data_IF_932862211162
#
_entry.id   IF_932862211162
#
_cell.length_a   1.000
_cell.length_b   1.000
_cell.length_c   1.000
_cell.angle_alpha   90.00
_cell.angle_beta   90.00
_cell.angle_gamma   90.00
#
_symmetry.space_group_name_H-M   'P 1'
#
loop_
_entity.id
_entity.type
_entity.pdbx_description
1 polymer ?
#
# COMPACT_ATOMS: atom_id res chain seq x y z
N UNK A 1 -1.14 -16.97 -15.86
CA UNK A 1 -1.81 -15.56 -15.00
C UNK A 1 -0.56 -14.45 -14.65
N UNK A 2 -0.82 -12.93 -15.46
CA UNK A 2 -0.27 -11.99 -15.19
C UNK A 2 0.11 -11.97 -13.76
N UNK A 3 1.21 -11.77 -13.25
CA UNK A 3 1.35 -10.89 -11.77
C UNK A 3 1.05 -8.94 -11.88
N UNK A 4 0.37 -8.94 -10.75
CA UNK A 4 -0.12 -7.79 -10.63
C UNK A 4 0.61 -7.20 -9.41
N UNK A 5 1.30 -6.07 -9.14
CA UNK A 5 1.49 -5.18 -8.06
C UNK A 5 1.03 -5.65 -6.75
N UNK A 6 1.49 -6.39 -5.65
CA UNK A 6 1.05 -6.45 -4.54
C UNK A 6 0.64 -5.42 -3.34
N UNK A 7 -0.13 -4.98 -2.76
CA UNK A 7 -0.53 -4.03 -1.83
C UNK A 7 -0.32 -4.75 -0.60
N UNK A 8 0.74 -3.84 0.15
CA UNK A 8 1.44 -4.50 1.49
C UNK A 8 1.06 -3.08 2.58
N UNK A 9 -0.26 -3.42 3.64
CA UNK A 9 -0.33 -2.11 4.64
C UNK A 9 0.57 -2.77 6.06
N UNK A 10 1.44 -2.12 6.19
CA UNK A 10 2.15 -2.31 7.52
C UNK A 10 1.32 -1.86 9.05
N UNK A 11 1.19 -2.61 9.89
CA UNK A 11 -0.09 -2.34 10.79
C UNK A 11 -0.82 -1.13 10.59
N UNK A 12 -1.74 -1.25 10.03
CA UNK A 12 -3.11 -0.56 9.60
C UNK A 12 -3.82 -0.18 11.01
N UNK A 13 -3.60 1.03 11.38
CA UNK A 13 -5.00 1.47 12.50
C UNK A 13 -6.38 1.30 12.23
N UNK A 14 -6.84 2.20 11.34
CA UNK A 14 -8.00 2.53 11.00
C UNK A 14 -9.02 1.34 10.37
N UNK A 15 -9.87 0.94 10.62
CA UNK A 15 -10.59 0.37 9.94
C UNK A 15 -11.40 0.01 9.17
N UNK A 16 -11.95 1.27 8.47
CA UNK A 16 -12.40 2.13 7.08
C UNK A 16 -11.55 2.18 6.02
N UNK A 17 -10.20 2.42 6.52
CA UNK A 17 -9.45 2.66 5.48
C UNK A 17 -8.90 1.24 5.11
N UNK A 18 -8.44 0.06 5.60
CA UNK A 18 -8.25 -0.75 5.13
C UNK A 18 -9.55 -1.55 4.21
N UNK A 19 -10.79 -1.35 4.82
CA UNK A 19 -11.77 -1.89 4.04
C UNK A 19 -11.87 -1.36 2.76
N UNK A 20 -11.78 0.24 2.54
CA UNK A 20 -11.52 0.40 1.51
C UNK A 20 -10.49 0.26 0.42
N UNK A 21 -9.25 -0.25 1.07
CA UNK A 21 -7.81 -1.01 0.40
C UNK A 21 -8.65 -2.13 -0.17
N UNK A 22 -9.12 -3.15 0.63
CA UNK A 22 -9.83 -4.16 0.01
C UNK A 22 -10.32 -3.86 -0.71
N UNK A 23 -11.69 -3.30 -0.70
CA UNK A 23 -12.26 -2.88 -1.92
C UNK A 23 -11.86 -3.00 -3.01
N UNK A 24 -10.51 -1.89 -3.29
CA UNK A 24 -9.73 -1.50 -4.30
C UNK A 24 -9.21 -2.75 -4.95
N UNK A 25 -8.56 -3.55 -4.05
CA UNK A 25 -7.69 -4.46 -4.37
C UNK A 25 -8.51 -5.65 -5.06
N UNK A 26 -9.80 -6.01 -4.48
CA UNK A 26 -10.99 -6.48 -5.45
C UNK A 26 -11.14 -6.36 -6.58
N UNK A 27 -11.56 -4.69 -6.79
CA UNK A 27 -11.68 -4.12 -7.90
C UNK A 27 -10.45 -4.04 -8.81
N UNK A 28 -9.46 -4.33 -8.70
CA UNK A 28 -7.91 -4.72 -9.68
C UNK A 28 -7.64 -5.89 -10.19
N UNK A 29 -8.35 -7.02 -8.73
CA UNK A 29 -7.15 -7.96 -8.64
C UNK A 29 -6.13 -8.64 -8.26
N UNK A 30 -5.44 -7.08 -7.29
CA UNK A 30 -4.37 -7.03 -6.59
C UNK A 30 -4.34 -7.44 -4.94
N UNK A 31 -3.66 -8.45 -5.16
CA UNK A 31 -3.22 -8.75 -3.62
C UNK A 31 -3.25 -8.40 -2.49
N UNK A 32 -4.04 -8.59 -1.49
CA UNK A 32 -3.83 -7.27 -0.19
C UNK A 32 -3.13 -8.28 0.84
N UNK A 33 -1.79 -7.88 1.64
CA UNK A 33 -1.14 -8.51 2.33
C UNK A 33 -1.04 -6.91 3.60
N UNK A 34 -1.05 -7.80 4.90
CA UNK A 34 -1.86 -6.99 6.03
C UNK A 34 -0.61 -7.86 7.09
N UNK A 35 0.82 -6.93 7.72
CA UNK A 35 1.09 -7.12 8.52
C UNK A 35 0.74 -6.56 9.81
N UNK A 36 0.74 -7.49 11.04
CA UNK A 36 0.39 -7.82 12.00
C UNK A 36 0.99 -7.02 13.05
N UNK A 37 1.25 -6.37 14.19
CA UNK A 37 -0.65 -6.06 14.58
C UNK A 37 -1.01 -5.31 13.99
N UNK A 38 -2.59 -5.63 14.08
CA UNK A 38 -3.62 -4.48 12.92
C UNK A 38 -4.23 -4.19 14.21
N UNK A 39 -4.94 -2.84 14.47
CA UNK A 39 -5.10 -1.47 15.46
C UNK A 39 -6.84 -2.23 15.42
N UNK A 40 -7.21 -2.98 14.45
CA UNK A 40 -8.43 -3.71 14.90
C UNK A 40 -8.66 -5.08 14.42
N UNK A 41 -9.96 -5.96 15.03
CA UNK A 41 -10.27 -7.12 14.32
C UNK A 41 -10.66 -6.72 12.99
N UNK A 42 -10.63 -8.33 12.30
CA UNK A 42 -10.98 -8.57 10.81
C UNK A 42 -12.64 -8.93 11.33
N UNK A 43 -13.38 -8.78 12.25
CA UNK A 43 -14.44 -8.97 12.50
C UNK A 43 -15.04 -7.50 12.88
N UNK A 44 -13.90 -6.86 12.41
CA UNK A 44 -14.66 -5.37 13.12
C UNK A 44 -15.87 -5.13 11.90
N UNK A 45 -17.29 -4.00 12.29
CA UNK A 45 -17.99 -3.54 11.23
C UNK A 45 -17.51 -2.45 10.36
N UNK A 46 -16.64 -1.80 10.56
CA UNK A 46 -16.74 -0.23 9.97
C UNK A 46 -15.43 -1.16 8.80
N UNK A 47 -14.71 -2.08 9.25
CA UNK A 47 -14.06 -3.13 8.02
C UNK A 47 -15.09 -3.70 7.32
N UNK A 48 -15.65 -4.10 7.91
CA UNK A 48 -16.57 -4.92 6.63
C UNK A 48 -17.80 -4.32 6.07
N UNK A 49 -18.02 -3.07 6.65
CA UNK A 49 -18.39 -2.42 5.90
C UNK A 49 -18.04 -1.37 4.66
N UNK A 50 -16.93 -1.12 4.69
CA UNK A 50 -15.82 -0.12 3.94
C UNK A 50 -15.61 -1.15 3.21
N UNK A 51 -15.57 -2.50 2.83
CA UNK A 51 -15.02 -3.60 1.78
C UNK A 51 -16.43 -3.95 1.23
N UNK A 52 -17.63 -3.80 2.31
CA UNK A 52 -18.85 -4.16 1.19
C UNK A 52 -19.19 -5.29 0.94
N UNK A 53 -19.79 -5.89 -0.14
CA UNK A 53 -19.80 -7.33 -0.89
C UNK A 53 -18.60 -7.57 -1.45
N UNK A 54 -17.74 -7.02 -1.41
CA UNK A 54 -16.14 -7.21 -1.95
C UNK A 54 -15.62 -8.18 -1.34
N UNK A 55 -15.24 -8.57 -0.32
CA UNK A 55 -14.33 -9.45 0.55
C UNK A 55 -14.30 -10.90 0.07
N UNK A 56 -15.46 -11.54 -1.00
CA UNK A 56 -15.36 -12.77 -1.69
C UNK A 56 -13.84 -12.71 -2.40
N UNK A 57 -13.93 -11.29 -3.20
CA UNK A 57 -13.30 -11.36 -4.10
C UNK A 57 -11.73 -11.05 -4.06
N UNK A 58 -11.43 -10.49 -2.76
CA UNK A 58 -10.13 -10.11 -1.96
C UNK A 58 -9.38 -11.30 -1.34
N UNK A 59 -8.28 -11.48 -2.23
CA UNK A 59 -7.28 -12.03 -2.06
C UNK A 59 -6.48 -11.29 -0.68
N UNK A 60 -6.79 -12.23 0.35
CA UNK A 60 -5.84 -11.16 1.70
C UNK A 60 -5.01 -12.38 2.23
N UNK A 61 -3.97 -11.74 2.48
CA UNK A 61 -2.42 -12.61 3.71
C UNK A 61 -2.46 -11.60 4.52
N UNK A 62 -2.21 -12.58 5.42
CA UNK A 62 -1.93 -12.03 6.89
C UNK A 62 -0.68 -12.14 7.22
N UNK A 63 -0.02 -11.24 7.91
CA UNK A 63 1.50 -11.62 8.32
C UNK A 63 1.63 -11.41 9.53
N UNK A 64 2.37 -12.34 10.48
CA UNK A 64 2.59 -11.90 11.94
C UNK A 64 3.24 -11.03 12.26
N UNK A 65 4.00 -10.46 11.21
CA UNK A 65 5.27 -9.53 11.22
C UNK A 65 6.19 -8.88 10.26
N UNK A 66 6.86 -7.88 10.11
CA UNK A 66 6.94 -7.68 8.63
C UNK A 66 7.89 -8.68 8.29
N UNK A 67 8.94 -9.42 9.02
CA UNK A 67 9.76 -10.58 8.87
C UNK A 67 9.11 -11.88 7.83
N UNK A 68 7.80 -12.36 8.18
CA UNK A 68 7.50 -13.00 7.74
C UNK A 68 6.86 -12.55 6.09
N UNK A 69 6.23 -11.27 6.20
CA UNK A 69 6.55 -10.41 4.85
C UNK A 69 7.59 -10.49 3.78
N UNK A 70 8.86 -10.10 4.30
CA UNK A 70 9.69 -10.20 3.87
C UNK A 70 10.32 -11.42 3.28
N UNK A 71 10.08 -12.45 4.12
CA UNK A 71 10.26 -14.25 3.49
C UNK A 71 9.46 -14.23 2.43
N UNK A 72 8.35 -13.98 2.48
CA UNK A 72 7.41 -14.43 1.89
C UNK A 72 7.78 -13.16 0.12
N UNK A 73 7.49 -12.13 0.46
CA UNK A 73 8.36 -11.69 -0.71
C UNK A 73 9.97 -11.97 -1.42
N UNK A 74 10.86 -12.33 -0.81
CA UNK A 74 12.11 -13.07 -0.81
C UNK A 74 11.90 -14.19 -1.83
N UNK A 75 10.84 -15.23 -1.33
CA UNK A 75 10.87 -16.19 -1.75
C UNK A 75 10.26 -16.08 -3.47
N UNK A 76 9.22 -14.99 -3.19
CA UNK A 76 8.52 -15.03 -4.74
C UNK A 76 9.46 -14.00 -5.67
N UNK A 77 9.65 -12.99 -5.24
CA UNK A 77 10.78 -12.04 -5.86
C UNK A 77 9.72 -10.88 -6.14
N UNK A 78 10.53 -9.92 -6.71
CA UNK A 78 9.79 -9.03 -6.79
C UNK A 78 10.46 -7.96 -5.64
N UNK A 79 10.39 -6.17 -6.06
CA UNK A 79 10.90 -5.23 -5.40
C UNK A 79 10.17 -5.21 -4.17
N UNK A 80 10.74 -4.68 -2.68
CA UNK A 80 9.67 -3.54 -2.01
C UNK A 80 9.79 -2.34 -2.26
N UNK A 81 8.82 -1.68 -2.69
CA UNK A 81 8.73 -0.04 -2.95
C UNK A 81 7.71 0.59 -1.72
N UNK A 82 8.52 0.96 -0.96
CA UNK A 82 8.17 1.81 0.31
C UNK A 82 7.43 3.38 0.01
N UNK A 83 6.60 3.59 0.07
CA UNK A 83 5.61 4.53 -0.09
C UNK A 83 5.73 5.49 1.67
N UNK A 84 6.45 7.10 1.31
CA UNK A 84 6.71 7.76 2.59
C UNK A 84 6.31 8.98 2.33
N UNK A 85 6.17 9.92 2.98
CA UNK A 85 6.11 11.77 2.65
C UNK A 85 7.70 12.06 3.26
N UNK A 86 8.59 10.96 3.24
CA UNK A 86 9.80 11.87 3.85
C UNK A 86 11.04 10.81 2.83
N UNK A 87 10.08 10.46 1.51
CA UNK A 87 11.11 9.83 0.53
C UNK A 87 10.94 11.24 -0.73
N UNK A 88 11.96 11.28 -1.40
CA UNK A 88 11.94 12.26 -2.59
C UNK A 88 11.90 11.84 -3.83
N UNK A 89 11.62 10.56 -4.08
CA UNK A 89 11.20 9.74 -5.62
C UNK A 89 9.91 10.11 -5.80
N UNK A 90 9.42 11.03 -6.51
CA UNK A 90 7.94 10.59 -6.96
C UNK A 90 7.41 9.70 -7.24
N UNK A 91 6.57 8.76 -6.95
CA UNK A 91 5.63 7.58 -7.33
C UNK A 91 5.80 8.00 -9.12
N UNK A 92 5.10 8.61 -9.74
CA UNK A 92 5.19 8.73 -10.83
C UNK A 92 5.95 8.55 -11.54
N UNK A 93 7.02 9.07 -11.00
CA UNK A 93 8.69 8.59 -11.80
C UNK A 93 9.14 7.53 -11.94
N UNK A 94 8.54 6.57 -11.08
CA UNK A 94 9.13 5.19 -11.04
C UNK A 94 8.32 4.58 -12.07
N UNK A 95 9.30 3.33 -12.58
CA UNK A 95 8.93 2.80 -13.41
C UNK A 95 8.84 1.19 -12.98
N UNK A 96 7.13 1.26 -12.49
CA UNK A 96 6.40 -0.09 -11.97
C UNK A 96 6.99 -1.41 -12.58
N UNK A 97 7.20 -2.49 -12.26
CA UNK A 97 7.19 -3.75 -12.36
C UNK A 97 5.89 -4.42 -11.70
N UNK A 98 5.17 -5.93 -12.69
CA UNK A 98 4.45 -6.74 -12.26
C UNK A 98 4.31 -7.37 -10.97
N UNK A 99 5.58 -7.69 -10.47
CA UNK A 99 5.83 -7.94 -9.36
C UNK A 99 6.11 -7.56 -7.98
N UNK A 100 6.10 -6.05 -8.55
CA UNK A 100 6.62 -5.45 -7.02
C UNK A 100 5.37 -5.22 -6.07
N UNK A 101 5.99 -5.00 -4.84
CA UNK A 101 4.90 -4.77 -3.87
C UNK A 101 5.56 -4.01 -2.97
N UNK A 102 4.03 -3.01 -2.94
CA UNK A 102 4.04 -1.24 -2.46
C UNK A 102 3.43 -1.55 -1.08
N UNK A 103 4.53 -0.95 -0.74
CA UNK A 103 4.85 -1.06 1.68
C UNK A 103 4.10 0.16 1.38
N UNK A 104 3.06 0.19 2.33
CA UNK A 104 2.16 1.68 2.88
C UNK A 104 2.46 1.93 4.64
N UNK A 105 2.43 2.63 4.97
CA UNK A 105 3.10 2.74 6.50
C UNK A 105 1.38 3.29 7.52
N UNK A 106 1.79 2.88 8.52
CA UNK A 106 0.28 3.25 9.55
C UNK A 106 0.08 4.64 9.10
N UNK A 107 -1.53 4.70 9.27
CA UNK A 107 -2.36 6.35 9.10
C UNK A 107 -2.01 7.07 10.40
N UNK A 108 -0.55 7.08 11.61
CA UNK A 108 -0.20 7.59 12.41
C UNK A 108 1.22 8.33 11.99
N UNK A 109 1.96 7.24 11.46
CA UNK A 109 3.20 7.82 11.64
C UNK A 109 4.00 7.24 10.54
N UNK A 110 3.02 6.17 9.75
CA UNK A 110 4.18 5.65 7.94
C UNK A 110 4.95 4.86 9.04
N UNK A 111 6.01 4.99 8.19
CA UNK A 111 7.17 3.72 8.04
C UNK A 111 8.08 3.75 8.86
N UNK A 112 8.44 2.82 9.77
CA UNK A 112 9.55 2.96 10.57
C UNK A 112 10.98 3.11 9.70
N UNK A 113 11.85 3.83 9.95
CA UNK A 113 12.68 4.14 9.39
C UNK A 113 13.95 2.89 9.21
N UNK A 114 13.64 1.85 9.92
CA UNK A 114 14.16 0.25 9.41
C UNK A 114 13.62 -0.67 8.06
N UNK A 115 12.36 -0.28 7.90
CA UNK A 115 11.85 -0.62 7.07
C UNK A 115 11.67 0.70 5.59
N UNK A 116 11.94 1.41 5.88
CA UNK A 116 12.62 2.39 5.01
C UNK A 116 13.59 1.90 4.31
N UNK A 117 15.02 1.89 5.18
CA UNK A 117 16.21 1.58 4.82
C UNK A 117 15.92 -0.10 3.70
N UNK A 118 15.73 -0.58 4.19
CA UNK A 118 15.29 -2.27 3.72
C UNK A 118 14.54 -2.09 2.04
N UNK A 119 13.59 -1.14 2.24
CA UNK A 119 12.73 -1.26 0.60
C UNK A 119 13.95 -0.84 -0.52
N UNK A 120 13.76 -1.55 -1.49
CA UNK A 120 14.57 -1.35 -2.40
C UNK A 120 14.35 -0.16 -3.22
N UNK A 121 13.35 0.80 -2.83
CA UNK A 121 12.90 1.75 -3.55
C UNK A 121 11.91 2.76 -2.73
N UNK A 122 12.32 3.84 -2.20
CA UNK A 122 11.75 4.85 -1.62
C UNK A 122 10.94 5.81 -2.30
N UNK A 123 9.03 6.17 -2.39
CA UNK A 123 8.33 6.85 -3.08
C UNK A 123 7.75 7.54 -2.08
N UNK A 124 7.43 8.94 -2.48
CA UNK A 124 6.52 9.94 -2.51
C UNK A 124 5.40 10.19 -3.07
N UNK A 125 4.42 10.38 -2.69
CA UNK A 125 3.46 10.99 -3.54
C UNK A 125 3.36 12.71 -3.19
N UNK A 126 3.82 13.64 -4.32
CA UNK A 126 3.82 15.14 -3.95
C UNK A 126 2.78 15.59 -3.02
N UNK A 127 3.13 16.42 -2.12
CA UNK A 127 2.13 17.60 -1.91
C UNK A 127 2.32 18.75 -2.04
N UNK A 128 1.66 19.32 -3.32
CA UNK A 128 2.03 20.40 -4.15
C UNK A 128 1.35 21.76 -2.92
N UNK A 129 0.03 21.38 -2.62
CA UNK A 129 -0.49 22.47 -2.05
C UNK A 129 0.26 22.49 -0.79
N UNK A 130 1.26 22.52 0.54
CA UNK A 130 1.85 22.28 1.44
C UNK A 130 3.33 23.25 0.85
N UNK A 131 3.55 23.01 -0.10
CA UNK A 131 4.46 23.99 -1.01
C UNK A 131 3.95 25.53 -1.01
N UNK A 132 3.08 25.51 -1.81
CA UNK A 132 1.86 26.73 -1.44
C UNK A 132 1.92 27.56 -0.38
N UNK A 133 1.62 26.48 0.45
CA UNK A 133 1.20 27.20 1.96
C UNK A 133 1.97 27.61 3.02
N UNK A 134 3.22 26.87 2.65
CA UNK A 134 4.15 27.10 3.50
C UNK A 134 3.98 25.83 4.96
N UNK A 135 3.15 25.14 4.34
CA UNK A 135 2.92 24.12 5.57
C UNK A 135 1.28 23.38 5.12
N UNK A 136 1.44 22.61 5.95
CA UNK A 136 0.18 21.77 6.13
C UNK A 136 -0.36 20.85 5.67
N UNK A 137 -0.87 19.81 4.91
CA UNK A 137 -0.98 18.66 4.90
C UNK A 137 -0.03 17.91 4.35
N UNK A 138 0.16 17.11 4.80
CA UNK A 138 1.58 15.88 4.47
C UNK A 138 1.40 15.05 3.65
N UNK A 139 0.50 14.19 4.19
CA UNK A 139 -0.26 12.79 3.33
C UNK A 139 -1.18 13.20 2.82
N UNK A 140 -2.04 11.89 2.23
CA UNK A 140 -3.17 11.87 2.09
C UNK A 140 -3.43 10.72 2.86
N UNK A 141 -4.88 10.68 2.91
CA UNK A 141 -6.01 9.17 3.56
C UNK A 141 -4.84 7.73 3.21
N UNK A 142 -5.41 7.15 3.85
CA UNK A 142 -4.27 5.83 3.52
C UNK A 142 -4.34 5.00 2.15
N UNK A 143 -6.34 4.71 2.17
CA UNK A 143 -7.30 4.55 0.79
C UNK A 143 -6.31 5.17 0.00
N UNK A 144 -6.46 6.27 0.05
CA UNK A 144 -6.30 7.37 -1.34
C UNK A 144 -4.97 7.05 -1.46
N UNK A 145 -3.86 7.40 -0.87
CA UNK A 145 -2.42 6.90 -1.36
C UNK A 145 -2.50 5.74 -2.05
N UNK A 146 -3.24 4.40 -1.48
CA UNK A 146 -2.90 3.32 -2.09
C UNK A 146 -3.80 3.42 -3.49
N UNK A 147 -4.90 3.69 -3.72
CA UNK A 147 -5.40 3.80 -5.07
C UNK A 147 -4.57 4.56 -6.15
N UNK A 148 -3.98 5.97 -5.82
CA UNK A 148 -3.11 6.81 -6.69
C UNK A 148 -1.98 5.69 -6.98
N UNK A 149 -1.36 5.17 -6.35
CA UNK A 149 0.05 4.24 -6.58
C UNK A 149 -0.09 3.14 -7.33
N UNK A 150 -1.22 2.18 -7.17
CA UNK A 150 -1.61 1.30 -7.15
C UNK A 150 -2.17 1.69 -8.44
N UNK A 151 -2.96 2.55 -9.11
CA UNK A 151 -3.72 2.68 -10.54
C UNK A 151 -2.49 3.38 -11.66
N UNK A 152 -1.50 3.83 -11.10
CA UNK A 152 -0.33 4.15 -11.81
C UNK A 152 0.25 3.09 -12.34
N UNK A 153 0.53 2.27 -11.20
CA UNK A 153 1.74 0.80 -11.65
C UNK A 153 0.44 0.15 -12.94
N UNK A 154 -0.55 0.48 -12.25
CA UNK A 154 -1.51 -0.72 -13.60
C UNK A 154 -1.55 0.30 -14.91
N UNK A 155 -1.93 1.12 -15.03
CA UNK A 155 -1.73 2.13 -16.29
C UNK A 155 -0.34 2.06 -16.65
N UNK A 156 0.63 1.78 -16.45
CA UNK A 156 2.40 1.64 -17.14
C UNK A 156 2.31 -0.08 -17.28
N UNK A 157 1.71 -0.91 -16.70
CA UNK A 157 1.69 -2.42 -16.97
C UNK A 157 0.77 -2.58 -18.19
N UNK A 158 -0.53 -1.85 -18.14
CA UNK A 158 -1.58 -2.61 -19.19
C UNK A 158 -1.94 -1.65 -20.15
N UNK A 159 -0.93 -0.34 -20.40
CA UNK A 159 -0.75 -0.04 -21.71
C UNK A 159 0.30 -0.24 -22.10
N UNK A 160 1.61 -0.67 -21.65
CA UNK A 160 2.57 -0.89 -21.70
C UNK A 160 4.00 -0.03 -21.61
N UNK A 161 3.10 1.19 -21.35
CA UNK A 161 3.31 2.53 -20.81
C UNK A 161 4.34 2.48 -19.60
#
# INVERSE_FOLDING_TARGET
MSDLPRVVLFQPQIPPNTGNVARTCAATGAELHLIEPLGFSLDDRQLKRAGLDYWPWVHLHLHPGFEALRAEQQRRGGRLLALSSQADQPYHQCSFRSDDWLLFGRESDGLPPELLELAELRLTIPMAGSVRHGGGVRSLNLSVSVAVVLFEALRQLETGV
#
